data_IF_196421727530
#
_entry.id   IF_196421727530
#
_cell.length_a   1.000
_cell.length_b   1.000
_cell.length_c   1.000
_cell.angle_alpha   90.00
_cell.angle_beta   90.00
_cell.angle_gamma   90.00
#
_symmetry.space_group_name_H-M   'P 1'
#
loop_
_entity.id
_entity.type
_entity.pdbx_description
1 polymer ?
#
# COMPACT_ATOMS: atom_id res chain seq x y z
N UNK A 1 -63.62 34.52 19.77
CA UNK A 1 -62.22 34.70 19.49
C UNK A 1 -61.08 33.69 19.75
N UNK A 2 -61.03 32.89 18.73
CA UNK A 2 -60.22 31.41 18.89
C UNK A 2 -59.26 31.70 19.12
N UNK A 3 -57.58 32.07 19.53
CA UNK A 3 -56.50 31.90 19.18
C UNK A 3 -56.13 30.42 19.03
N UNK A 4 -55.04 30.27 17.72
CA UNK A 4 -54.67 29.01 16.67
C UNK A 4 -52.90 29.37 17.13
N UNK A 5 -52.56 28.30 17.92
CA UNK A 5 -51.11 28.20 18.27
C UNK A 5 -50.59 27.31 17.21
N UNK A 6 -49.77 27.61 16.50
CA UNK A 6 -49.22 27.09 15.50
C UNK A 6 -47.66 26.61 16.31
N UNK A 7 -47.64 25.37 16.43
CA UNK A 7 -46.28 24.65 17.19
C UNK A 7 -45.63 24.09 15.91
N UNK A 8 -44.36 25.43 15.83
CA UNK A 8 -42.83 24.94 14.85
C UNK A 8 -42.47 23.86 15.47
N UNK A 9 -42.28 22.54 14.81
CA UNK A 9 -41.76 21.73 15.18
C UNK A 9 -40.25 21.75 14.59
N UNK A 10 -39.44 22.13 15.27
CA UNK A 10 -37.78 22.55 14.74
C UNK A 10 -37.20 21.12 14.50
N UNK A 11 -37.24 20.28 13.32
CA UNK A 11 -36.24 18.77 13.32
C UNK A 11 -35.25 19.38 13.30
N UNK A 12 -33.90 19.44 14.39
CA UNK A 12 -32.83 19.17 14.13
C UNK A 12 -32.15 18.03 13.47
N UNK A 13 -31.56 18.00 12.22
CA UNK A 13 -31.33 17.02 11.55
C UNK A 13 -29.72 16.99 12.34
N UNK A 14 -29.32 16.10 13.16
CA UNK A 14 -27.71 15.43 13.49
C UNK A 14 -27.39 14.93 12.47
N UNK A 15 -26.55 15.66 11.90
CA UNK A 15 -25.58 14.67 10.73
C UNK A 15 -24.42 14.52 11.37
N UNK A 16 -24.33 12.90 11.74
CA UNK A 16 -22.85 12.46 12.21
C UNK A 16 -22.28 12.41 10.57
N UNK A 17 -21.11 13.47 11.21
CA UNK A 17 -20.33 13.50 10.55
C UNK A 17 -19.18 12.37 10.69
N UNK A 18 -19.35 11.35 9.75
CA UNK A 18 -18.02 10.60 10.41
C UNK A 18 -17.09 11.06 10.04
N UNK A 19 -16.44 11.22 10.62
CA UNK A 19 -14.86 11.56 11.15
C UNK A 19 -13.73 10.00 10.44
N UNK A 20 -13.69 10.64 8.84
CA UNK A 20 -12.58 9.93 8.24
C UNK A 20 -11.41 9.62 8.52
N UNK A 21 -11.22 8.76 9.11
CA UNK A 21 -9.38 8.63 9.88
C UNK A 21 -8.68 9.05 8.84
N UNK A 22 -8.31 10.36 9.25
CA UNK A 22 -7.27 11.40 8.29
C UNK A 22 -6.00 11.03 8.43
N UNK A 23 -5.59 10.17 9.22
CA UNK A 23 -4.06 9.22 9.76
C UNK A 23 -3.63 8.83 8.26
N UNK A 24 -5.00 7.98 7.42
CA UNK A 24 -4.41 6.88 6.69
C UNK A 24 -3.89 7.50 5.57
N UNK A 25 -2.50 7.38 4.56
CA UNK A 25 -2.13 7.71 3.62
C UNK A 25 -3.01 7.21 2.35
N UNK A 26 -3.36 7.75 1.17
CA UNK A 26 -4.26 7.46 0.15
C UNK A 26 -3.62 7.48 -1.09
N UNK A 27 -3.14 6.48 -1.93
CA UNK A 27 -2.62 6.52 -3.01
C UNK A 27 -3.44 7.23 -4.39
N UNK A 28 -3.13 8.37 -4.75
CA UNK A 28 -3.85 9.24 -5.61
C UNK A 28 -3.52 8.54 -7.10
N UNK A 29 -4.19 7.51 -7.72
CA UNK A 29 -3.74 7.18 -8.72
C UNK A 29 -3.92 8.53 -9.89
N UNK A 30 -4.71 9.13 -9.85
CA UNK A 30 -5.13 9.96 -11.08
C UNK A 30 -3.76 11.02 -10.55
N UNK A 31 -3.63 11.69 -10.03
CA UNK A 31 -2.59 12.34 -9.75
C UNK A 31 -0.73 11.61 -9.99
N UNK A 32 -0.90 10.81 -10.37
CA UNK A 32 0.30 9.99 -10.34
C UNK A 32 0.32 9.43 -11.98
N UNK A 33 -0.70 9.32 -12.65
CA UNK A 33 -1.14 8.70 -14.16
C UNK A 33 -0.09 9.75 -15.08
N UNK A 34 0.54 9.23 -15.58
CA UNK A 34 1.10 9.47 -16.87
C UNK A 34 0.51 9.78 -18.18
N UNK A 35 0.62 10.84 -19.13
CA UNK A 35 0.05 10.99 -20.19
C UNK A 35 0.03 9.85 -21.14
N UNK A 36 -0.54 9.53 -21.71
CA UNK A 36 0.06 8.27 -22.83
C UNK A 36 -0.26 6.79 -22.56
N UNK A 37 -0.58 6.59 -21.19
CA UNK A 37 -0.89 4.68 -20.67
C UNK A 37 -2.47 4.68 -21.51
N UNK A 38 -2.14 3.12 -21.81
CA UNK A 38 -3.31 2.56 -22.48
C UNK A 38 -4.61 1.85 -21.63
N UNK A 39 -5.41 2.13 -21.91
CA UNK A 39 -6.59 1.50 -20.88
C UNK A 39 -6.13 0.57 -20.35
N UNK A 40 -5.08 -0.47 -20.57
CA UNK A 40 -4.75 -1.84 -20.34
C UNK A 40 -3.77 -1.35 -18.90
N UNK A 41 -2.66 -0.87 -19.66
CA UNK A 41 -1.81 0.07 -18.61
C UNK A 41 -2.32 0.37 -16.74
N UNK A 42 -3.45 1.28 -17.44
CA UNK A 42 -4.10 2.30 -16.19
C UNK A 42 -4.69 1.20 -15.49
N UNK A 43 -5.67 0.20 -16.18
CA UNK A 43 -6.36 -1.09 -15.16
C UNK A 43 -5.41 -1.62 -14.50
N UNK A 44 -4.07 -2.37 -15.03
CA UNK A 44 -2.97 -2.40 -14.53
C UNK A 44 -2.09 -1.72 -12.93
N UNK A 45 -2.14 -0.62 -13.55
CA UNK A 45 -2.01 0.76 -12.46
C UNK A 45 -3.48 0.53 -11.72
N UNK A 46 -4.54 0.78 -11.31
CA UNK A 46 -5.39 0.83 -11.09
C UNK A 46 -5.61 -0.87 -9.83
N UNK A 47 -5.11 -1.89 -10.59
CA UNK A 47 -5.11 -3.49 -9.68
C UNK A 47 -3.72 -3.30 -8.50
N UNK A 48 -2.37 -2.48 -8.94
CA UNK A 48 -1.45 -2.39 -8.33
C UNK A 48 -1.99 -1.44 -7.03
N UNK A 49 -2.50 -0.54 -7.43
CA UNK A 49 -2.57 0.85 -6.83
C UNK A 49 -3.67 0.47 -5.36
N UNK A 50 -4.56 -0.47 -6.19
CA UNK A 50 -5.65 -1.70 -4.87
C UNK A 50 -5.01 -2.23 -3.62
N UNK A 51 -4.23 -3.29 -4.35
CA UNK A 51 -3.41 -4.17 -3.69
C UNK A 51 -2.63 -3.23 -2.71
N UNK A 52 -1.79 -2.57 -3.26
CA UNK A 52 -0.34 -1.91 -2.68
C UNK A 52 -1.43 -0.76 -1.27
N UNK A 53 -2.55 -0.01 -1.63
CA UNK A 53 -2.89 0.51 -0.58
C UNK A 53 -3.58 0.20 0.69
N UNK A 54 -4.39 -1.58 0.13
CA UNK A 54 -5.06 -2.74 1.18
C UNK A 54 -4.23 -3.13 2.11
N UNK A 55 -2.95 -3.56 1.05
CA UNK A 55 -2.00 -4.65 2.07
C UNK A 55 -0.67 -2.98 2.69
N UNK A 56 -0.24 -2.33 2.22
CA UNK A 56 0.91 -1.41 2.84
C UNK A 56 0.08 -0.05 3.88
N UNK A 57 -1.00 0.35 3.89
CA UNK A 57 -1.43 2.10 4.33
C UNK A 57 -2.88 1.25 4.83
N UNK A 58 -3.65 0.31 4.86
CA UNK A 58 -4.68 -0.01 5.14
C UNK A 58 -4.75 -1.25 6.05
N UNK A 59 -3.53 -2.21 6.01
CA UNK A 59 -3.56 -3.26 6.44
C UNK A 59 -4.72 -4.21 6.27
N UNK A 60 -5.53 -4.20 5.46
CA UNK A 60 -6.18 -5.35 5.27
C UNK A 60 -5.97 -6.50 5.01
N UNK A 61 -5.38 -7.32 5.42
CA UNK A 61 -4.89 -8.34 5.10
C UNK A 61 -5.76 -9.06 4.73
N UNK A 62 -6.71 -9.58 5.52
CA UNK A 62 -7.80 -10.40 4.99
C UNK A 62 -8.75 -9.91 4.08
N UNK A 63 -8.35 -8.45 3.17
CA UNK A 63 -9.00 -8.01 2.03
C UNK A 63 -8.02 -8.84 0.70
N UNK A 64 -6.56 -8.51 1.08
CA UNK A 64 -5.51 -8.92 0.34
C UNK A 64 -5.83 -10.84 -0.02
N UNK A 65 -5.75 -11.55 1.12
CA UNK A 65 -6.44 -12.48 0.67
C UNK A 65 -7.58 -13.29 0.01
N UNK A 66 -8.35 -12.36 0.50
CA UNK A 66 -10.34 -12.71 -0.32
C UNK A 66 -9.63 -12.56 -1.74
N UNK A 67 -8.52 -11.40 -2.60
CA UNK A 67 -9.17 -10.78 -3.85
C UNK A 67 -7.48 -11.28 -4.20
N UNK A 68 -6.63 -11.53 -4.02
CA UNK A 68 -5.19 -11.16 -4.64
C UNK A 68 -4.62 -12.84 -4.13
N UNK A 69 -5.24 -13.92 -3.11
CA UNK A 69 -4.50 -14.92 -2.97
C UNK A 69 -4.21 -15.84 -4.22
N UNK A 70 -3.71 -15.65 -5.45
CA UNK A 70 -3.52 -16.83 -6.22
C UNK A 70 -1.95 -17.36 -6.24
N UNK A 71 -2.26 -18.86 -6.42
CA UNK A 71 -1.15 -19.69 -6.45
C UNK A 71 -0.11 -19.39 -7.63
N UNK A 72 -0.62 -18.78 -8.33
CA UNK A 72 0.89 -18.35 -9.37
C UNK A 72 1.71 -17.00 -9.08
N UNK A 73 1.34 -16.33 -7.74
CA UNK A 73 2.50 -15.33 -7.40
C UNK A 73 3.54 -15.71 -6.98
N UNK A 74 4.24 -15.40 -7.60
CA UNK A 74 5.53 -15.41 -6.92
C UNK A 74 6.76 -14.47 -6.27
N UNK A 75 7.24 -14.46 -4.77
CA UNK A 75 7.72 -13.16 -4.44
C UNK A 75 9.19 -13.49 -5.00
N UNK A 76 10.00 -12.06 -5.61
CA UNK A 76 11.33 -12.27 -5.63
C UNK A 76 12.57 -11.62 -4.71
N UNK A 77 11.50 -11.11 -3.75
CA UNK A 77 12.43 -10.41 -2.49
C UNK A 77 13.13 -11.62 -1.73
N UNK A 78 14.09 -11.63 -1.49
CA UNK A 78 14.55 -12.95 -1.09
C UNK A 78 14.16 -13.00 0.73
N UNK A 79 14.33 -11.85 1.29
CA UNK A 79 14.01 -11.74 2.55
C UNK A 79 12.71 -11.68 2.73
N UNK A 80 11.25 -12.11 2.08
CA UNK A 80 10.17 -11.93 2.36
C UNK A 80 9.81 -13.55 2.04
N UNK A 81 8.81 -14.41 2.87
CA UNK A 81 7.97 -15.91 2.23
C UNK A 81 7.58 -15.37 0.94
N UNK A 82 7.57 -16.30 0.33
CA UNK A 82 7.09 -17.00 -1.25
C UNK A 82 5.52 -16.59 -0.73
N UNK A 83 4.59 -16.37 -1.83
CA UNK A 83 3.21 -16.19 -2.09
C UNK A 83 2.70 -14.89 -1.60
N UNK A 84 0.99 -15.01 -1.79
CA UNK A 84 0.52 -13.51 -1.11
C UNK A 84 0.54 -14.54 0.60
N UNK A 85 -0.08 -15.39 0.56
CA UNK A 85 0.30 -15.97 2.55
C UNK A 85 1.01 -15.57 2.86
N UNK A 86 1.94 -15.72 2.62
CA UNK A 86 3.38 -15.71 3.11
C UNK A 86 4.20 -14.23 3.90
N UNK A 87 3.93 -13.17 2.59
CA UNK A 87 4.05 -11.83 2.27
C UNK A 87 2.70 -11.17 3.33
N UNK A 88 1.22 -11.65 3.89
CA UNK A 88 0.55 -11.08 4.23
C UNK A 88 0.88 -11.70 6.06
N UNK A 89 1.19 -12.87 6.02
CA UNK A 89 2.14 -13.24 7.37
C UNK A 89 3.05 -12.16 8.00
N UNK A 90 3.88 -12.03 6.92
CA UNK A 90 5.13 -11.47 7.22
C UNK A 90 4.95 -9.59 7.67
N UNK A 91 3.67 -9.09 6.89
CA UNK A 91 3.17 -8.12 7.38
C UNK A 91 2.24 -7.97 8.36
N UNK A 92 1.56 -8.30 8.32
CA UNK A 92 0.72 -8.40 9.89
C UNK A 92 1.75 -8.92 11.09
N UNK A 93 2.48 -9.74 11.07
CA UNK A 93 3.43 -9.39 12.31
C UNK A 93 4.40 -7.79 12.33
N UNK A 94 4.95 -8.06 11.09
CA UNK A 94 5.59 -6.47 10.90
C UNK A 94 4.72 -5.37 11.57
N UNK A 95 3.46 -5.15 11.11
CA UNK A 95 2.95 -3.88 11.79
C UNK A 95 2.46 -4.01 12.96
N UNK A 96 2.34 -4.72 13.87
CA UNK A 96 1.99 -5.04 15.14
C UNK A 96 3.41 -4.22 16.23
N UNK A 97 4.75 -4.51 15.42
CA UNK A 97 5.94 -3.90 15.84
C UNK A 97 6.09 -2.33 15.54
N UNK A 98 5.06 -1.47 14.07
CA UNK A 98 5.26 -0.66 13.36
C UNK A 98 4.06 -0.21 13.27
N UNK A 99 2.93 0.27 13.81
CA UNK A 99 1.91 0.31 13.67
C UNK A 99 1.36 1.62 12.93
N UNK A 100 2.49 2.38 12.64
CA UNK A 100 2.55 3.86 12.02
C UNK A 100 2.68 3.63 10.68
N UNK A 101 3.57 2.17 10.36
CA UNK A 101 4.05 2.26 9.29
C UNK A 101 3.03 2.37 7.95
N UNK A 102 3.84 3.00 6.79
CA UNK A 102 2.88 4.40 5.65
C UNK A 102 4.10 3.75 4.47
N UNK A 103 3.04 4.04 3.47
CA UNK A 103 3.85 3.76 1.98
C UNK A 103 3.46 4.78 1.02
N UNK A 104 3.90 5.81 1.13
CA UNK A 104 3.50 7.10 0.29
C UNK A 104 4.72 7.12 -1.47
N UNK A 105 3.48 6.38 -2.13
CA UNK A 105 3.90 6.40 -3.69
C UNK A 105 4.10 7.48 -4.16
N UNK A 106 4.90 7.70 -4.30
CA UNK A 106 5.82 8.83 -5.13
C UNK A 106 5.52 9.11 -6.51
N UNK A 107 5.72 7.96 -7.62
CA UNK A 107 5.75 7.66 -9.02
C UNK A 107 5.34 6.70 -9.25
N UNK A 108 4.75 6.58 -10.20
CA UNK A 108 4.01 5.08 -11.05
C UNK A 108 4.55 5.08 -12.54
N UNK A 109 4.68 4.10 -12.40
CA UNK A 109 5.64 3.75 -14.11
C UNK A 109 4.65 2.62 -14.52
N UNK A 110 4.33 2.51 -16.00
CA UNK A 110 3.46 1.06 -16.67
C UNK A 110 4.47 1.08 -17.64
N UNK A 111 4.83 -0.07 -18.36
CA UNK A 111 5.13 -0.81 -19.58
C UNK A 111 4.38 -2.29 -19.81
N UNK A 112 3.38 -1.66 -20.65
CA UNK A 112 3.01 -2.67 -20.94
C UNK A 112 2.56 -3.76 -19.68
N UNK A 113 2.76 -4.75 -19.47
CA UNK A 113 2.59 -6.30 -17.80
C UNK A 113 3.00 -5.58 -17.30
N UNK A 114 4.06 -4.78 -16.63
CA UNK A 114 4.71 -4.42 -15.54
C UNK A 114 4.23 -3.08 -14.90
N UNK A 115 4.26 -2.72 -13.64
CA UNK A 115 4.33 -1.41 -12.87
C UNK A 115 4.63 -1.81 -11.80
N UNK A 116 5.26 -0.10 -12.37
CA UNK A 116 6.73 0.38 -11.15
C UNK A 116 6.20 1.41 -10.23
N UNK A 117 6.55 1.22 -8.84
CA UNK A 117 6.23 2.35 -7.95
C UNK A 117 7.33 2.52 -7.45
N UNK A 118 7.65 4.13 -7.06
CA UNK A 118 8.67 4.46 -6.36
C UNK A 118 7.88 4.73 -5.28
N UNK A 119 8.51 4.79 -4.35
CA UNK A 119 7.58 4.64 -2.94
C UNK A 119 8.68 5.47 -1.63
N UNK A 120 8.29 5.98 -1.09
CA UNK A 120 8.78 6.21 0.44
C UNK A 120 8.41 5.61 1.33
N UNK A 121 8.57 4.52 2.35
CA UNK A 121 8.28 3.99 3.07
C UNK A 121 8.76 4.54 4.72
N UNK A 122 8.01 4.53 5.48
CA UNK A 122 8.05 5.53 7.27
C UNK A 122 7.74 4.25 8.28
N UNK A 123 8.67 4.03 8.97
CA UNK A 123 7.95 3.48 10.68
C UNK A 123 7.32 4.18 11.37
N UNK A 124 7.01 5.32 11.32
CA UNK A 124 6.94 6.59 12.32
C UNK A 124 6.07 7.46 11.73
N UNK A 125 4.95 7.96 12.19
CA UNK A 125 4.24 8.98 11.78
C UNK A 125 5.01 10.14 12.21
N UNK A 126 5.94 10.25 12.55
CA UNK A 126 7.19 11.43 12.88
C UNK A 126 7.50 11.72 11.56
N UNK A 127 8.09 10.61 10.76
CA UNK A 127 8.97 10.65 9.74
C UNK A 127 8.46 10.79 8.56
N UNK A 128 7.24 10.99 8.37
CA UNK A 128 6.24 10.89 7.11
C UNK A 128 6.37 12.12 6.46
N UNK A 129 7.02 12.47 5.58
CA UNK A 129 7.41 13.63 3.87
C UNK A 129 8.98 13.61 4.36
N UNK A 130 9.71 13.08 5.75
CA UNK A 130 10.79 12.92 5.72
C UNK A 130 11.59 12.36 4.81
N UNK A 131 12.26 13.13 3.68
CA UNK A 131 12.77 12.36 2.54
C UNK A 131 14.29 11.73 2.68
N UNK A 132 15.03 12.09 4.43
CA UNK A 132 15.95 12.10 4.90
C UNK A 132 15.67 10.80 5.89
N UNK A 133 14.61 10.17 5.77
CA UNK A 133 14.07 9.35 6.42
C UNK A 133 13.40 8.09 6.66
N UNK A 134 13.84 6.87 6.74
CA UNK A 134 12.86 5.64 6.62
C UNK A 134 13.63 4.66 5.50
N UNK A 135 12.67 4.45 4.35
CA UNK A 135 13.17 3.73 3.23
C UNK A 135 12.47 4.35 1.84
N UNK A 136 13.56 4.23 0.69
CA UNK A 136 13.09 4.57 -0.51
C UNK A 136 12.71 3.22 -1.29
N UNK A 137 12.11 2.65 -2.21
CA UNK A 137 11.69 1.56 -2.28
C UNK A 137 11.06 1.72 -3.84
N UNK A 138 11.83 0.78 -4.54
CA UNK A 138 11.73 0.30 -6.22
C UNK A 138 10.63 -0.86 -6.23
N UNK A 139 9.48 -0.84 -6.47
CA UNK A 139 8.91 -1.86 -6.55
C UNK A 139 8.10 -2.37 -8.27
N UNK A 140 8.30 -3.63 -8.57
CA UNK A 140 8.00 -3.95 -9.49
C UNK A 140 7.38 -5.04 -9.33
N UNK A 141 6.07 -5.12 -10.04
CA UNK A 141 4.80 -6.58 -9.95
C UNK A 141 4.62 -6.30 -11.96
N UNK A 142 4.61 -7.78 -12.39
CA UNK A 142 4.24 -8.36 -13.09
C UNK A 142 2.85 -8.56 -13.12
N UNK A 143 2.23 -8.13 -13.91
CA UNK A 143 0.59 -8.36 -14.24
C UNK A 143 0.10 -9.45 -15.28
N UNK A 144 -0.47 -11.04 -15.35
CA UNK A 144 -0.75 -11.54 -16.35
C UNK A 144 -2.59 -11.65 -16.46
N UNK A 145 -2.93 -11.62 -17.31
CA UNK A 145 -4.89 -11.69 -17.26
C UNK A 145 -5.48 -11.44 -16.15
N UNK A 146 -5.18 -10.04 -15.83
CA UNK A 146 -5.76 -9.42 -14.40
C UNK A 146 -5.25 -9.64 -13.16
N UNK A 147 -4.20 -10.27 -13.15
CA UNK A 147 -3.88 -11.09 -11.67
C UNK A 147 -2.17 -10.74 -11.42
N UNK A 148 -1.97 -10.18 -10.74
CA UNK A 148 -0.68 -9.97 -9.93
C UNK A 148 0.25 -11.47 -10.06
N UNK A 149 1.31 -11.41 -10.37
CA UNK A 149 1.79 -13.22 -10.39
C UNK A 149 3.00 -13.21 -10.59
N UNK A 150 3.61 -11.72 -9.98
CA UNK A 150 4.98 -11.41 -9.71
C UNK A 150 5.59 -10.45 -9.37
N UNK A 151 6.05 -10.23 -8.13
CA UNK A 151 7.08 -8.99 -7.50
C UNK A 151 8.70 -9.15 -7.47
N UNK A 152 9.19 -8.08 -7.82
CA UNK A 152 10.67 -7.39 -7.20
C UNK A 152 10.26 -5.93 -6.23
N UNK A 153 11.37 -6.09 -5.60
CA UNK A 153 11.92 -4.73 -5.23
C UNK A 153 13.37 -4.54 -4.62
N UNK A 154 13.69 -3.34 -4.33
CA UNK A 154 14.57 -2.88 -4.37
C UNK A 154 14.40 -1.73 -3.54
N UNK A 155 15.27 -1.75 -2.13
CA UNK A 155 15.00 -1.05 -0.91
C UNK A 155 16.62 -0.33 -0.57
N UNK A 156 16.35 0.50 0.02
CA UNK A 156 17.69 1.92 0.18
C UNK A 156 16.93 2.44 1.09
N UNK A 157 18.02 2.32 2.53
CA UNK A 157 17.94 2.46 4.03
C UNK A 157 18.27 4.50 3.79
N UNK A 158 17.61 5.18 4.47
CA UNK A 158 17.85 6.44 4.36
C UNK A 158 18.16 6.72 5.12
N UNK A 159 18.33 6.55 6.60
CA UNK A 159 18.87 6.84 7.82
C UNK A 159 19.96 6.26 8.53
N UNK A 160 20.19 6.18 9.90
CA UNK A 160 21.15 5.17 10.46
C UNK A 160 20.33 4.58 11.26
N UNK A 161 19.13 4.58 11.72
CA UNK A 161 18.67 3.71 12.15
C UNK A 161 18.34 2.66 10.92
N UNK A 162 17.65 2.78 10.11
CA UNK A 162 16.96 2.30 8.89
C UNK A 162 17.97 1.13 8.30
N UNK A 163 19.23 1.81 8.05
CA UNK A 163 20.43 1.27 7.96
C UNK A 163 20.86 -0.38 8.52
N UNK A 164 21.12 0.23 9.94
CA UNK A 164 21.37 -0.77 11.05
C UNK A 164 20.19 -1.66 11.34
N UNK A 165 19.25 -1.31 10.81
CA UNK A 165 18.24 -2.20 10.97
C UNK A 165 18.15 -3.23 9.86
N UNK A 166 18.06 -2.79 8.72
CA UNK A 166 18.44 -3.64 7.22
C UNK A 166 19.55 -4.61 7.82
N UNK A 167 20.58 -4.34 8.36
CA UNK A 167 21.89 -4.98 8.58
C UNK A 167 21.39 -6.02 9.69
N UNK A 168 20.76 -6.17 10.83
CA UNK A 168 20.26 -6.84 11.92
C UNK A 168 19.03 -7.58 11.28
N UNK A 169 18.03 -7.10 10.49
CA UNK A 169 17.12 -7.86 10.22
C UNK A 169 16.81 -8.71 8.44
N UNK A 170 17.96 -8.15 7.76
CA UNK A 170 18.01 -8.23 6.24
C UNK A 170 18.61 -10.08 5.91
N UNK A 171 18.82 -10.75 7.44
CA UNK A 171 20.02 -12.08 7.27
C UNK A 171 19.15 -12.77 6.45
N UNK A 172 17.73 -13.36 7.11
CA UNK A 172 17.24 -14.58 6.41
C UNK A 172 17.09 -14.47 4.94
N UNK A 173 17.07 -15.71 4.57
CA UNK A 173 16.41 -16.19 3.22
C UNK A 173 15.70 -17.01 3.18
N UNK A 174 13.84 -16.62 2.80
CA UNK A 174 12.76 -17.21 3.27
C UNK A 174 12.11 -17.64 1.94
N UNK A 175 12.50 -17.43 0.84
CA UNK A 175 12.61 -18.33 -0.05
C UNK A 175 13.65 -18.40 -1.10
N UNK A 176 13.25 -19.18 -2.13
CA UNK A 176 14.61 -19.44 -3.49
C UNK A 176 14.34 -19.12 -4.86
N UNK A 177 13.30 -18.26 -4.67
CA UNK A 177 12.84 -17.90 -6.23
C UNK A 177 14.43 -16.80 -6.63
N UNK A 178 14.41 -16.94 -8.03
CA UNK A 178 15.50 -16.45 -8.22
C UNK A 178 14.98 -14.55 -7.98
N UNK A 179 16.20 -13.57 -8.11
CA UNK A 179 16.07 -12.62 -8.21
C UNK A 179 16.22 -11.77 -9.29
N UNK A 180 16.15 -12.30 -10.37
CA UNK A 180 15.74 -11.88 -11.77
C UNK A 180 14.68 -12.63 -12.87
#
# INVERSE_FOLDING_TARGET
MLKIITSTLLILASTSAFAQNSDKLVINLESLQKPGWTQQELANAALVTDFVQNLMNNHNFDYILAQYNDSSYVQHNRNLPDKITGLVSFLSEFVEDYPDYTYDVKHIYVDGDYVIFHSHATLKKDDRGNDQKGMNIIDTWRIENGKIVEHWDSIQALDTFMRFYSLVSGGNIENSNGVF
#
